data_IF_039546697772
#
_entry.id   IF_039546697772
#
_cell.length_a   1.000
_cell.length_b   1.000
_cell.length_c   1.000
_cell.angle_alpha   90.00
_cell.angle_beta   90.00
_cell.angle_gamma   90.00
#
_symmetry.space_group_name_H-M   'P 1'
#
loop_
_entity.id
_entity.type
_entity.pdbx_description
1 polymer ?
#
# COMPACT_ATOMS: atom_id res chain seq x y z
N UNK A 1 3.33 -23.89 31.38
CA UNK A 1 2.92 -23.74 30.09
C UNK A 1 1.79 -23.63 30.04
N UNK A 2 1.45 -22.81 28.68
CA UNK A 2 1.10 -21.53 28.65
C UNK A 2 -0.21 -21.78 27.83
N UNK A 3 -1.37 -20.62 28.13
CA UNK A 3 -2.37 -20.28 26.86
C UNK A 3 -2.71 -18.83 26.86
N UNK A 4 -2.67 -17.95 26.40
CA UNK A 4 -3.05 -16.92 26.15
C UNK A 4 -2.74 -15.36 25.35
N UNK A 5 -2.48 -16.23 24.23
CA UNK A 5 -2.01 -14.84 23.42
C UNK A 5 -3.27 -15.10 22.01
N UNK A 6 -4.55 -15.75 22.66
CA UNK A 6 -5.48 -16.19 21.73
C UNK A 6 -6.46 -14.69 21.14
N UNK A 7 -6.72 -13.62 22.50
CA UNK A 7 -7.89 -13.49 22.62
C UNK A 7 -7.83 -12.17 22.02
N UNK A 8 -6.88 -11.15 22.12
CA UNK A 8 -6.39 -9.87 21.26
C UNK A 8 -6.63 -9.77 20.22
N UNK A 9 -6.58 -10.46 19.33
CA UNK A 9 -7.14 -10.17 17.72
C UNK A 9 -8.52 -10.28 17.67
N UNK A 10 -8.71 -11.41 18.62
CA UNK A 10 -10.39 -11.80 18.56
C UNK A 10 -11.21 -11.00 18.80
N UNK A 11 -11.19 -10.10 19.95
CA UNK A 11 -11.46 -9.31 20.55
C UNK A 11 -11.63 -7.93 19.65
N UNK A 12 -10.98 -7.47 19.47
CA UNK A 12 -11.01 -6.62 17.68
C UNK A 12 -11.63 -6.70 16.64
N UNK A 13 -11.93 -7.74 16.33
CA UNK A 13 -12.70 -7.97 15.47
C UNK A 13 -14.22 -8.22 15.92
N UNK A 14 -14.16 -8.72 16.99
CA UNK A 14 -15.55 -9.06 18.01
C UNK A 14 -16.39 -7.57 18.02
N UNK A 15 -15.80 -6.39 18.47
CA UNK A 15 -16.39 -4.97 18.22
C UNK A 15 -16.73 -4.76 16.99
N UNK A 16 -15.95 -4.90 16.04
CA UNK A 16 -16.34 -4.41 14.52
C UNK A 16 -17.46 -5.35 14.11
N UNK A 17 -18.16 -6.14 14.46
CA UNK A 17 -19.18 -6.38 13.70
C UNK A 17 -20.69 -6.24 14.72
N UNK A 18 -20.54 -5.13 15.61
CA UNK A 18 -21.15 -4.15 16.27
C UNK A 18 -21.95 -3.44 15.36
N UNK A 19 -20.66 -2.38 14.71
CA UNK A 19 -20.68 -1.46 13.87
C UNK A 19 -21.39 -1.15 12.85
N UNK A 20 -22.07 -1.93 12.40
CA UNK A 20 -23.02 -2.63 11.09
C UNK A 20 -23.86 -1.14 10.72
N UNK A 21 -23.00 0.20 10.42
CA UNK A 21 -23.34 0.66 9.32
C UNK A 21 -23.07 2.40 9.44
N UNK A 22 -21.55 2.39 9.77
CA UNK A 22 -20.74 3.33 9.33
C UNK A 22 -20.34 3.26 7.89
N UNK A 23 -20.77 3.95 6.94
CA UNK A 23 -20.06 3.91 5.80
C UNK A 23 -19.03 4.63 5.63
N UNK A 24 -18.34 2.40 5.08
CA UNK A 24 -17.07 1.57 5.34
C UNK A 24 -16.18 3.19 4.86
N UNK A 25 -15.43 3.94 5.52
CA UNK A 25 -14.26 4.32 5.10
C UNK A 25 -12.99 3.89 4.04
N UNK A 26 -13.25 4.51 2.92
CA UNK A 26 -13.00 4.18 1.39
C UNK A 26 -11.02 3.03 1.56
N UNK A 27 -10.66 4.37 2.67
CA UNK A 27 -9.18 4.24 3.28
C UNK A 27 -9.18 2.70 3.91
N UNK A 28 -10.11 2.31 4.99
CA UNK A 28 -10.32 1.54 5.59
C UNK A 28 -10.58 -0.12 4.35
N UNK A 29 -11.33 0.00 3.61
CA UNK A 29 -11.54 -1.12 2.12
C UNK A 29 -10.15 -0.94 1.66
N UNK A 30 -9.67 -0.46 1.18
CA UNK A 30 -8.14 -0.18 0.61
C UNK A 30 -6.93 -0.96 1.48
N UNK A 31 -6.74 -0.57 2.58
CA UNK A 31 -6.03 -1.42 3.57
C UNK A 31 -6.55 -2.80 3.79
N UNK A 32 -7.53 -3.32 4.23
CA UNK A 32 -8.11 -4.10 4.04
C UNK A 32 -8.12 -5.36 3.18
N UNK A 33 -8.54 -4.96 2.12
CA UNK A 33 -7.95 -5.56 0.43
C UNK A 33 -6.58 -5.89 0.84
N UNK A 34 -5.60 -5.06 1.17
CA UNK A 34 -4.35 -5.69 1.32
C UNK A 34 -4.02 -6.83 2.60
N UNK A 35 -4.58 -6.39 3.70
CA UNK A 35 -4.66 -6.91 4.70
C UNK A 35 -5.30 -8.80 4.15
N UNK A 36 -6.65 -9.10 3.65
CA UNK A 36 -6.56 -9.85 2.94
C UNK A 36 -6.04 -10.73 1.84
N UNK A 37 -5.23 -9.94 1.45
CA UNK A 37 -4.30 -10.50 0.36
C UNK A 37 -2.74 -11.54 1.40
N UNK A 38 -2.60 -10.42 2.08
CA UNK A 38 -1.27 -11.02 3.40
C UNK A 38 -1.83 -12.52 3.84
N UNK A 39 -3.42 -12.41 4.01
CA UNK A 39 -3.67 -13.63 4.99
C UNK A 39 -3.66 -14.62 4.18
N UNK A 40 -4.36 -14.44 3.13
CA UNK A 40 -4.45 -15.77 1.63
C UNK A 40 -3.13 -16.14 1.24
N UNK A 41 -2.15 -15.02 1.52
CA UNK A 41 -0.85 -15.42 0.56
C UNK A 41 -0.19 -16.25 2.02
N UNK A 42 -0.46 -16.39 3.39
CA UNK A 42 0.30 -17.37 4.08
C UNK A 42 -0.44 -18.61 3.76
N UNK A 43 -0.80 -18.95 2.99
CA UNK A 43 -1.17 -20.48 2.45
C UNK A 43 0.17 -21.13 1.97
N UNK A 44 0.61 -19.87 0.80
CA UNK A 44 1.37 -20.47 0.38
C UNK A 44 2.98 -19.54 0.37
N UNK A 45 4.50 -20.35 1.07
CA UNK A 45 5.12 -19.21 0.86
C UNK A 45 5.65 -18.63 0.06
N UNK A 46 5.86 -19.26 -1.32
CA UNK A 46 6.22 -18.44 -2.35
C UNK A 46 5.49 -17.20 -2.84
N UNK A 47 3.86 -17.23 -2.65
CA UNK A 47 3.37 -15.65 -2.48
C UNK A 47 3.57 -15.12 -1.77
N UNK A 48 3.86 -15.64 -0.47
CA UNK A 48 3.89 -14.67 0.65
C UNK A 48 5.20 -14.39 0.52
N UNK A 49 6.14 -14.49 0.33
CA UNK A 49 7.75 -13.55 -0.26
C UNK A 49 7.27 -12.65 -1.04
N UNK A 50 6.25 -12.64 -2.22
CA UNK A 50 6.11 -11.59 -3.29
C UNK A 50 4.95 -10.80 -2.70
N UNK A 51 3.90 -11.27 -1.62
CA UNK A 51 3.85 -9.85 -0.73
C UNK A 51 4.65 -8.84 -0.21
N UNK A 52 5.44 -9.76 1.00
CA UNK A 52 6.58 -8.70 1.40
C UNK A 52 7.40 -8.05 0.41
N UNK A 53 7.75 -8.40 -1.14
CA UNK A 53 8.49 -7.78 -2.32
C UNK A 53 7.00 -7.00 -2.29
N UNK A 54 5.71 -6.63 -2.51
CA UNK A 54 4.99 -6.04 -3.13
C UNK A 54 4.53 -4.89 -2.03
N UNK A 55 4.80 -5.28 -0.74
CA UNK A 55 4.90 -3.87 0.78
C UNK A 55 6.08 -3.14 0.45
N UNK A 56 7.54 -3.37 -0.08
CA UNK A 56 8.65 -2.67 -0.44
C UNK A 56 7.81 -1.78 -1.75
N UNK A 57 7.35 -2.28 -2.93
CA UNK A 57 7.10 -1.37 -3.77
C UNK A 57 6.56 -0.17 -3.10
N UNK A 58 5.07 -0.87 -2.63
CA UNK A 58 3.81 0.59 -1.41
C UNK A 58 5.36 1.25 -1.37
N UNK A 59 5.87 0.91 -0.14
CA UNK A 59 6.95 1.84 0.41
C UNK A 59 8.11 2.54 -0.34
N UNK A 60 8.26 2.14 -1.41
CA UNK A 60 9.27 2.84 -2.40
C UNK A 60 8.41 4.07 -3.08
N UNK A 61 7.33 3.85 -3.47
CA UNK A 61 6.20 4.16 -4.42
C UNK A 61 5.61 5.63 -3.51
N UNK A 62 5.28 5.23 -2.24
CA UNK A 62 5.12 6.77 -1.21
C UNK A 62 6.01 7.51 -1.15
N UNK A 63 7.38 6.86 -1.10
CA UNK A 63 8.75 7.87 -0.92
C UNK A 63 8.79 8.70 -2.40
N UNK A 64 8.49 7.93 -3.27
CA UNK A 64 8.81 9.01 -4.84
C UNK A 64 7.68 9.92 -4.85
N UNK A 65 6.47 9.43 -4.43
CA UNK A 65 5.57 10.06 -4.20
C UNK A 65 5.89 11.64 -3.28
N UNK A 66 6.26 11.41 -2.15
CA UNK A 66 6.72 12.59 -1.23
C UNK A 66 7.57 13.51 -1.93
N UNK A 67 8.94 12.81 -2.78
CA UNK A 67 9.41 13.47 -3.38
C UNK A 67 9.12 13.88 -4.49
N UNK A 68 7.99 13.90 -5.49
CA UNK A 68 7.68 14.46 -6.44
C UNK A 68 6.91 15.44 -5.96
N UNK A 69 5.94 15.52 -4.83
CA UNK A 69 5.23 17.13 -4.05
C UNK A 69 5.99 17.77 -3.78
N UNK A 70 7.30 17.23 -2.47
CA UNK A 70 8.46 18.26 -2.27
C UNK A 70 8.75 18.98 -3.69
N UNK A 71 9.31 18.78 -5.22
CA UNK A 71 9.75 19.21 -6.46
C UNK A 71 8.50 20.06 -7.08
N UNK A 72 7.32 19.33 -6.76
CA UNK A 72 6.29 20.21 -7.20
C UNK A 72 5.92 21.46 -5.98
N UNK A 73 6.14 21.53 -5.26
CA UNK A 73 6.10 22.20 -4.26
C UNK A 73 7.09 23.80 -4.20
N UNK A 74 8.33 22.95 -4.62
CA UNK A 74 9.59 23.88 -4.60
C UNK A 74 9.28 24.82 -6.20
N UNK A 75 9.47 23.93 -7.13
CA UNK A 75 8.82 24.50 -8.34
C UNK A 75 7.82 25.78 -8.70
N UNK A 76 6.76 25.78 -7.75
CA UNK A 76 5.21 26.83 -7.49
C UNK A 76 5.73 27.79 -6.84
N UNK A 77 6.70 27.49 -5.44
CA UNK A 77 7.22 28.71 -4.53
C UNK A 77 8.60 29.16 -5.08
N UNK A 78 9.03 28.91 -5.15
CA UNK A 78 10.68 29.56 -6.18
C UNK A 78 10.71 30.15 -7.60
N UNK A 79 9.42 29.60 -8.29
CA UNK A 79 9.36 29.85 -9.73
C UNK A 79 9.80 29.34 -10.47
N UNK A 80 9.43 29.00 -12.42
CA UNK A 80 9.81 28.26 -12.92
C UNK A 80 11.39 28.60 -13.25
N UNK A 81 12.19 28.43 -12.66
CA UNK A 81 13.85 28.31 -13.00
C UNK A 81 14.03 27.13 -14.13
N UNK A 82 15.24 27.28 -14.36
CA UNK A 82 15.71 25.85 -15.18
C UNK A 82 16.22 24.71 -14.53
N UNK A 83 16.37 25.19 -13.33
CA UNK A 83 16.82 24.17 -11.90
C UNK A 83 15.91 23.57 -11.33
N UNK A 84 15.04 23.92 -10.83
CA UNK A 84 13.32 23.95 -10.11
C UNK A 84 12.39 23.47 -11.19
N UNK A 85 12.94 23.45 -12.60
CA UNK A 85 11.98 22.68 -13.70
C UNK A 85 12.42 21.21 -13.53
N UNK A 86 14.10 21.30 -13.68
CA UNK A 86 14.78 20.18 -13.49
C UNK A 86 14.29 19.23 -12.83
N UNK A 87 14.20 19.32 -11.41
CA UNK A 87 14.01 18.50 -10.31
C UNK A 87 12.85 17.88 -10.22
N UNK A 88 11.64 18.83 -10.72
CA UNK A 88 10.79 18.46 -11.12
C UNK A 88 10.47 17.45 -11.74
N UNK A 89 11.21 17.56 -13.25
CA UNK A 89 10.95 17.18 -14.40
C UNK A 89 11.68 15.18 -14.22
N UNK A 90 12.43 15.54 -12.73
CA UNK A 90 13.32 14.10 -12.58
C UNK A 90 12.44 13.41 -11.54
N UNK A 91 12.06 14.19 -10.82
CA UNK A 91 11.01 13.54 -9.38
C UNK A 91 9.65 12.92 -10.45
N UNK A 92 9.26 13.53 -11.42
CA UNK A 92 8.36 12.87 -11.92
C UNK A 92 8.41 11.80 -12.83
N UNK A 93 9.64 11.61 -13.71
CA UNK A 93 9.83 10.63 -14.38
C UNK A 93 10.33 9.34 -13.31
N UNK A 94 11.05 9.60 -11.97
CA UNK A 94 11.25 8.84 -11.12
C UNK A 94 9.57 7.99 -10.68
N UNK A 95 8.92 8.72 -10.01
CA UNK A 95 7.40 8.38 -9.42
C UNK A 95 7.03 7.63 -10.56
N UNK A 96 6.23 8.19 -12.16
CA UNK A 96 6.16 7.16 -13.08
C UNK A 96 7.01 5.74 -13.20
N UNK A 97 8.16 5.83 -13.17
CA UNK A 97 8.85 4.77 -13.25
C UNK A 97 8.40 3.48 -11.74
N UNK A 98 8.44 4.44 -11.01
CA UNK A 98 8.39 3.43 -9.20
C UNK A 98 6.48 2.99 -9.64
N UNK A 99 5.66 3.84 -10.16
CA UNK A 99 4.67 3.23 -10.41
C UNK A 99 4.07 2.07 -11.39
N UNK A 100 5.15 2.57 -12.73
CA UNK A 100 5.08 1.39 -13.64
C UNK A 100 5.82 -0.38 -13.28
N UNK A 101 6.89 -0.01 -11.96
CA UNK A 101 6.85 -1.22 -11.22
C UNK A 101 6.46 -1.86 -10.06
N UNK A 102 5.50 -0.70 -9.73
CA UNK A 102 4.74 -0.98 -9.07
C UNK A 102 3.65 -1.97 -9.37
N UNK A 103 2.95 -1.66 -10.30
CA UNK A 103 1.54 -2.47 -11.16
C UNK A 103 2.54 -3.89 -11.83
N UNK A 104 3.59 -3.53 -12.52
CA UNK A 104 4.32 -4.55 -12.99
C UNK A 104 4.17 -5.96 -11.44
N UNK A 105 4.70 -5.60 -10.09
CA UNK A 105 4.74 -6.40 -9.49
C UNK A 105 3.48 -6.71 -8.76
N UNK A 106 2.08 -5.73 -8.54
CA UNK A 106 0.88 -6.29 -8.67
C UNK A 106 0.32 -7.87 -9.57
N UNK A 107 0.66 -7.50 -10.94
CA UNK A 107 0.45 -8.53 -11.66
C UNK A 107 1.36 -9.75 -11.63
N UNK A 108 2.96 -9.76 -11.53
CA UNK A 108 3.63 -11.00 -10.82
C UNK A 108 2.58 -11.57 -9.72
N UNK A 109 2.16 -10.71 -8.56
CA UNK A 109 1.41 -11.35 -7.36
C UNK A 109 0.20 -11.85 -8.11
N UNK A 110 -0.82 -11.41 -8.38
CA UNK A 110 -1.80 -11.82 -9.20
C UNK A 110 -1.46 -13.38 -9.74
N UNK A 111 -0.96 -13.24 -10.84
CA UNK A 111 -0.55 -14.48 -11.22
C UNK A 111 -0.19 -15.81 -10.30
N UNK A 112 0.58 -15.09 -9.55
CA UNK A 112 1.23 -16.57 -8.55
C UNK A 112 0.16 -16.50 -7.21
N UNK A 113 -1.26 -16.03 -7.16
CA UNK A 113 -2.45 -16.64 -6.47
C UNK A 113 -2.89 -17.17 -7.15
N UNK A 114 -3.51 -17.10 -8.83
CA UNK A 114 -3.97 -17.54 -9.89
C UNK A 114 -3.30 -19.18 -9.68
N UNK A 115 -1.88 -19.04 -9.79
CA UNK A 115 -1.40 -20.28 -10.13
C UNK A 115 -1.13 -21.43 -8.41
N UNK A 116 -1.25 -20.53 -7.34
CA UNK A 116 -1.60 -21.44 -6.09
C UNK A 116 -3.02 -21.76 -5.68
N UNK A 117 -3.66 -21.43 -6.99
CA UNK A 117 -4.97 -22.03 -6.33
C UNK A 117 -5.68 -21.10 -5.13
N UNK A 118 -5.49 -19.60 -4.96
CA UNK A 118 -5.63 -18.78 -4.10
C UNK A 118 -6.87 -17.60 -4.61
N UNK A 119 -8.00 -17.21 -3.67
CA UNK A 119 -8.47 -15.79 -4.09
C UNK A 119 -7.83 -14.84 -4.90
N UNK A 120 -8.32 -14.33 -6.12
CA UNK A 120 -7.43 -13.45 -6.45
C UNK A 120 -8.13 -12.25 -6.76
N UNK A 121 -9.85 -12.24 -6.36
CA UNK A 121 -10.50 -11.10 -6.35
C UNK A 121 -10.16 -9.69 -5.96
N UNK A 122 -9.10 -9.45 -5.17
CA UNK A 122 -8.39 -8.46 -4.64
C UNK A 122 -8.15 -7.71 -6.08
N UNK A 123 -7.46 -8.32 -7.23
CA UNK A 123 -7.43 -7.80 -8.34
C UNK A 123 -8.40 -6.97 -9.09
N UNK A 124 -9.94 -7.48 -8.59
CA UNK A 124 -10.81 -6.23 -9.55
C UNK A 124 -11.15 -5.26 -8.61
N UNK A 125 -11.14 -5.70 -6.97
CA UNK A 125 -11.14 -4.70 -5.94
C UNK A 125 -10.40 -3.56 -6.20
N UNK A 126 -9.01 -3.35 -6.49
CA UNK A 126 -7.91 -2.54 -6.92
C UNK A 126 -8.48 -1.91 -7.77
N UNK A 127 -8.59 -2.70 -8.86
CA UNK A 127 -9.01 -1.93 -10.36
C UNK A 127 -8.12 -2.10 -11.09
N UNK A 128 -8.01 -2.52 -12.62
CA UNK A 128 -6.99 -2.08 -13.50
C UNK A 128 -6.23 -0.67 -13.63
N UNK A 129 -6.93 0.60 -13.66
CA UNK A 129 -6.80 1.19 -13.98
C UNK A 129 -5.30 2.52 -13.32
N UNK A 130 -4.67 3.44 -13.19
CA UNK A 130 -3.61 3.50 -12.98
C UNK A 130 -3.53 4.27 -11.93
N UNK A 131 -4.84 5.24 -12.20
CA UNK A 131 -5.38 5.97 -11.12
C UNK A 131 -5.32 5.27 -9.66
N UNK A 132 -6.58 4.27 -10.05
CA UNK A 132 -7.26 3.59 -8.93
C UNK A 132 -6.14 3.15 -8.43
N UNK A 133 -5.19 2.24 -9.27
CA UNK A 133 -3.63 1.98 -8.41
C UNK A 133 -2.57 2.60 -7.79
N UNK A 134 -2.61 3.72 -8.43
CA UNK A 134 -2.34 4.76 -7.57
C UNK A 134 -2.98 5.52 -6.27
N UNK A 135 -4.05 5.51 -6.16
CA UNK A 135 -5.27 5.85 -4.73
C UNK A 135 -4.80 4.78 -3.95
N UNK A 136 -5.31 3.37 -4.26
CA UNK A 136 -4.68 2.34 -3.47
C UNK A 136 -3.34 2.35 -2.87
N UNK A 137 -2.73 2.55 -3.95
CA UNK A 137 -1.21 1.87 -2.94
C UNK A 137 -0.69 3.35 -1.90
N UNK A 138 -1.36 4.64 -2.84
CA UNK A 138 -0.34 6.03 -1.00
C UNK A 138 -1.79 5.48 -0.14
N UNK A 139 -2.79 5.02 0.03
CA UNK A 139 -3.13 4.41 1.03
C UNK A 139 -2.77 3.55 1.53
N UNK A 140 -2.58 2.49 1.54
CA UNK A 140 -1.50 1.24 2.10
C UNK A 140 -0.63 1.86 2.26
N UNK A 141 0.04 2.87 2.10
CA UNK A 141 1.48 2.76 2.01
C UNK A 141 1.44 3.80 3.46
N UNK A 142 0.25 4.75 3.41
CA UNK A 142 0.12 5.99 4.50
C UNK A 142 -0.13 5.25 6.01
N UNK A 143 -1.13 3.81 5.80
CA UNK A 143 -0.66 2.73 7.15
C UNK A 143 0.49 1.98 7.37
N UNK A 144 1.21 1.26 6.40
CA UNK A 144 2.45 0.57 6.12
C UNK A 144 3.05 1.64 7.42
N UNK A 145 3.53 3.14 6.82
CA UNK A 145 4.37 4.01 7.26
C UNK A 145 3.62 4.13 8.76
N UNK A 146 2.58 4.66 9.30
CA UNK A 146 1.85 4.87 10.36
C UNK A 146 2.00 3.38 11.60
N UNK A 147 2.31 2.34 11.39
CA UNK A 147 2.16 0.96 12.05
C UNK A 147 3.86 1.43 12.74
N UNK A 148 4.54 1.40 11.08
CA UNK A 148 6.26 1.32 11.06
C UNK A 148 6.37 2.15 12.44
N UNK A 149 6.05 3.41 12.30
CA UNK A 149 6.49 4.70 13.53
C UNK A 149 5.82 4.09 14.75
N UNK A 150 4.65 3.49 14.92
CA UNK A 150 4.25 3.08 15.91
C UNK A 150 4.98 2.29 16.84
N UNK A 151 5.57 0.92 15.70
CA UNK A 151 6.50 0.01 16.03
C UNK A 151 7.91 0.68 17.13
N UNK A 152 7.90 1.71 16.23
CA UNK A 152 9.34 2.40 16.80
C UNK A 152 9.15 3.57 18.14
N UNK A 153 7.69 3.51 18.63
CA UNK A 153 7.92 4.61 19.73
C UNK A 153 7.81 5.88 19.22
N UNK A 154 7.41 6.25 17.96
CA UNK A 154 7.70 7.71 17.53
C UNK A 154 6.85 8.17 17.20
N UNK A 155 5.69 7.99 17.36
CA UNK A 155 3.91 8.64 17.71
C UNK A 155 4.48 10.31 18.21
N UNK A 156 4.00 11.34 17.10
CA UNK A 156 4.19 13.12 17.78
C UNK A 156 2.67 13.07 17.99
#
# INVERSE_FOLDING_TARGET
MPFGERDFLGELWGRKKEDELIAENPEDINFGIFLDMKVAAEKDPAVAELIDDLENHLLRYAKAESTFLGAKLKWESEGSTPETRHDFEVADRGKKAIHDSLISQLNVVSRAFHRADLDNNWRKKIGVDRDQIAAWALTVSDHLVADTLKEHGLET
#
